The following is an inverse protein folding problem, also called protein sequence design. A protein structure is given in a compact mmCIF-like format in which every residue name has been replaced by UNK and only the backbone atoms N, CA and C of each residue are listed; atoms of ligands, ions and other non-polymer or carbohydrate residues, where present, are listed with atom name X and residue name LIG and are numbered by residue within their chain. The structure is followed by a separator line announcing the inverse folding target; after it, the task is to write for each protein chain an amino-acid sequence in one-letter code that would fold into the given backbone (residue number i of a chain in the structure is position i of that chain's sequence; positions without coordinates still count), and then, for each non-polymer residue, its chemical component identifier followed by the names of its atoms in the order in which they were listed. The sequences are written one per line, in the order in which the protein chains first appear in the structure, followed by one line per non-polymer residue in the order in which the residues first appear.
data_IF_472259954062
#
_entry.id   IF_472259954062
#
_cell.length_a   1.000
_cell.length_b   1.000
_cell.length_c   1.000
_cell.angle_alpha   90.00
_cell.angle_beta   90.00
_cell.angle_gamma   90.00
#
_symmetry.space_group_name_H-M   'P 1'
#
loop_
_entity.id
_entity.type
_entity.pdbx_description
1 polymer ?
#
# COMPACT_ATOMS: atom_id res chain seq x y z
N UNK A 1 23.44 -19.01 -15.18
CA UNK A 1 22.30 -19.79 -15.91
C UNK A 1 21.10 -18.96 -15.30
N UNK A 2 20.47 -18.59 -15.40
CA UNK A 2 19.18 -17.76 -14.93
C UNK A 2 17.93 -18.75 -14.23
N UNK A 3 17.37 -18.44 -13.02
CA UNK A 3 16.00 -18.99 -13.06
C UNK A 3 15.34 -19.34 -13.12
N UNK A 4 15.19 -20.67 -13.63
CA UNK A 4 13.85 -21.16 -14.17
C UNK A 4 12.52 -21.03 -13.75
N UNK A 5 11.89 -20.06 -14.08
CA UNK A 5 10.65 -19.30 -13.95
C UNK A 5 9.66 -20.18 -13.97
N UNK A 6 8.86 -21.01 -12.92
CA UNK A 6 7.57 -22.02 -13.52
C UNK A 6 6.50 -21.63 -12.98
N UNK A 7 5.41 -21.83 -13.65
CA UNK A 7 3.98 -21.74 -13.37
C UNK A 7 3.44 -21.43 -12.43
N UNK A 8 3.15 -20.64 -11.64
CA UNK A 8 2.92 -20.18 -10.27
C UNK A 8 1.06 -21.18 -10.29
N UNK A 9 0.59 -21.52 -11.44
CA UNK A 9 -0.73 -21.81 -10.83
C UNK A 9 -0.90 -23.52 -11.43
N UNK A 10 -0.15 -24.15 -11.81
CA UNK A 10 0.31 -25.38 -12.20
C UNK A 10 1.49 -26.07 -11.57
N UNK A 11 2.47 -25.23 -10.74
CA UNK A 11 3.99 -25.39 -10.91
C UNK A 11 4.37 -26.86 -11.26
N UNK A 12 3.73 -27.24 -12.70
CA UNK A 12 4.32 -27.86 -13.13
C UNK A 12 5.33 -28.23 -14.41
N UNK A 13 4.69 -27.02 -15.44
CA UNK A 13 5.58 -26.61 -16.63
C UNK A 13 6.26 -25.13 -16.35
N UNK A 14 7.10 -25.11 -16.96
CA UNK A 14 8.27 -23.34 -17.13
C UNK A 14 7.47 -22.48 -17.92
N UNK A 15 6.79 -21.64 -17.27
CA UNK A 15 6.31 -20.13 -17.31
C UNK A 15 6.42 -19.92 -18.64
N UNK A 16 5.61 -19.48 -19.31
CA UNK A 16 5.89 -19.03 -21.15
C UNK A 16 5.57 -17.59 -20.99
N UNK A 17 4.60 -17.07 -19.96
CA UNK A 17 3.82 -16.09 -20.15
C UNK A 17 3.39 -15.10 -18.82
N UNK A 18 3.08 -13.98 -18.24
CA UNK A 18 3.17 -13.42 -17.33
C UNK A 18 1.83 -12.55 -16.76
N UNK A 19 1.16 -11.99 -16.10
CA UNK A 19 -0.34 -11.76 -15.41
C UNK A 19 0.21 -10.36 -15.89
N UNK A 20 -0.77 -9.48 -16.50
CA UNK A 20 -0.15 -8.09 -16.71
C UNK A 20 -0.72 -7.30 -15.47
N UNK A 21 -1.66 -8.09 -14.19
CA UNK A 21 -1.86 -7.47 -13.18
C UNK A 21 -1.41 -7.81 -12.28
N UNK A 22 -0.96 -8.93 -11.72
CA UNK A 22 -0.20 -9.30 -10.75
C UNK A 22 1.22 -10.31 -10.87
N UNK A 23 1.52 -9.98 -12.14
CA UNK A 23 3.18 -10.34 -12.94
C UNK A 23 3.58 -11.74 -12.45
N UNK A 24 2.67 -12.77 -11.68
CA UNK A 24 2.71 -13.65 -11.40
C UNK A 24 2.99 -14.77 -13.21
N UNK A 25 3.96 -15.75 -12.82
CA UNK A 25 4.06 -16.74 -14.14
C UNK A 25 3.27 -17.76 -14.55
N UNK A 26 3.20 -17.64 -15.85
CA UNK A 26 2.41 -18.88 -15.89
C UNK A 26 2.23 -19.82 -17.70
N UNK A 27 2.36 -20.81 -17.45
CA UNK A 27 2.38 -21.94 -18.42
C UNK A 27 1.79 -21.36 -19.94
N UNK A 28 0.07 -21.23 -19.67
CA UNK A 28 -0.89 -21.72 -20.67
C UNK A 28 -2.09 -20.53 -20.30
N UNK A 29 -2.78 -20.33 -21.06
CA UNK A 29 -4.44 -19.84 -20.98
C UNK A 29 -5.16 -20.58 -20.42
N UNK A 30 -5.33 -21.81 -19.70
CA UNK A 30 -6.05 -22.37 -18.88
C UNK A 30 -5.31 -21.63 -17.62
N UNK A 31 -4.47 -21.77 -17.47
CA UNK A 31 -3.92 -21.45 -16.41
C UNK A 31 -3.89 -19.81 -15.90
N UNK A 32 -3.95 -18.70 -16.98
CA UNK A 32 -4.99 -17.53 -16.66
C UNK A 32 -5.86 -17.24 -16.41
N UNK A 33 -6.97 -18.15 -16.67
CA UNK A 33 -7.98 -18.23 -16.52
C UNK A 33 -8.69 -19.02 -14.99
N UNK A 34 -7.55 -19.96 -14.90
CA UNK A 34 -8.11 -20.15 -13.23
C UNK A 34 -7.23 -19.34 -12.30
N UNK A 35 -6.42 -18.29 -12.47
CA UNK A 35 -6.07 -17.12 -11.99
C UNK A 35 -6.65 -16.01 -11.71
N UNK A 36 -7.11 -16.19 -12.69
CA UNK A 36 -7.81 -15.07 -12.90
C UNK A 36 -9.79 -14.82 -12.40
N UNK A 37 -9.94 -16.23 -11.89
CA UNK A 37 -10.85 -16.78 -11.00
C UNK A 37 -10.67 -16.18 -9.41
N UNK A 38 -9.86 -16.54 -8.72
CA UNK A 38 -9.11 -15.89 -7.73
C UNK A 38 -8.80 -14.27 -7.88
N UNK A 39 -8.95 -13.02 -7.31
CA UNK A 39 -8.62 -12.29 -6.66
C UNK A 39 -6.87 -11.73 -7.41
N UNK A 40 -6.50 -11.31 -7.98
CA UNK A 40 -5.12 -11.31 -8.55
C UNK A 40 -4.96 -10.41 -7.56
N UNK A 41 -4.33 -10.53 -6.40
CA UNK A 41 -3.44 -9.83 -5.35
C UNK A 41 -2.29 -9.85 -5.52
N UNK A 42 -1.50 -9.06 -6.13
CA UNK A 42 -0.21 -8.11 -6.10
C UNK A 42 0.62 -9.44 -5.24
N UNK A 43 1.17 -10.12 -5.29
CA UNK A 43 2.38 -11.16 -4.46
C UNK A 43 3.29 -9.75 -3.70
N UNK A 44 3.16 -9.08 -2.61
CA UNK A 44 4.08 -8.91 -1.76
C UNK A 44 4.93 -9.61 -1.75
N UNK A 45 6.25 -9.54 -2.12
CA UNK A 45 7.54 -10.44 -2.40
C UNK A 45 8.04 -10.87 -0.63
N UNK A 46 7.39 -12.13 -0.39
CA UNK A 46 8.01 -12.24 0.89
C UNK A 46 9.55 -12.55 0.61
N UNK A 47 10.45 -11.76 1.25
CA UNK A 47 12.08 -12.47 1.63
C UNK A 47 11.93 -12.16 3.40
N UNK A 48 12.02 -13.37 3.89
CA UNK A 48 11.67 -13.74 5.16
C UNK A 48 12.97 -12.74 5.76
N UNK A 49 12.58 -12.26 6.98
CA UNK A 49 13.27 -12.03 8.22
C UNK A 49 12.27 -11.09 9.34
N UNK A 50 11.99 -11.27 10.52
CA UNK A 50 11.48 -11.97 11.77
C UNK A 50 10.27 -10.46 11.69
N UNK A 51 9.17 -10.90 12.82
CA UNK A 51 7.85 -9.67 12.46
C UNK A 51 8.03 -8.38 13.34
N UNK A 52 7.68 -7.73 12.48
CA UNK A 52 7.77 -6.52 12.92
C UNK A 52 6.32 -5.52 12.19
N UNK A 53 5.33 -5.60 13.28
CA UNK A 53 3.84 -5.27 12.64
C UNK A 53 3.70 -4.22 11.53
N UNK A 54 2.60 -4.32 10.72
CA UNK A 54 2.59 -3.30 9.52
C UNK A 54 2.71 -3.73 8.04
N UNK A 55 1.72 -3.51 7.36
CA UNK A 55 1.66 -2.26 6.89
C UNK A 55 -0.07 -2.73 6.74
N UNK A 56 -1.08 -1.54 7.11
CA UNK A 56 -1.77 -1.05 6.69
C UNK A 56 -1.91 -0.37 4.97
N UNK A 57 -2.77 -0.71 3.89
CA UNK A 57 -2.94 -0.30 3.08
C UNK A 57 -3.08 1.25 2.39
N UNK A 58 -1.77 1.80 3.11
CA UNK A 58 -1.67 3.23 2.11
C UNK A 58 -2.10 2.91 0.48
N UNK A 59 -3.24 3.29 0.22
CA UNK A 59 -3.83 4.10 -0.78
C UNK A 59 -2.87 5.30 -1.07
N UNK A 60 -1.83 5.30 -1.63
CA UNK A 60 -1.60 6.47 -2.63
C UNK A 60 -2.60 7.16 -3.05
N UNK A 61 -3.46 7.81 -2.49
CA UNK A 61 -4.30 9.04 -3.13
C UNK A 61 -3.40 10.23 -3.36
N UNK A 62 -3.44 10.37 -5.04
CA UNK A 62 -2.41 11.82 -5.16
C UNK A 62 -3.62 12.65 -4.62
N UNK A 63 -2.52 13.49 -3.71
CA UNK A 63 -2.92 14.54 -3.00
C UNK A 63 -2.26 15.38 -3.93
N UNK A 64 -3.44 16.18 -5.20
CA UNK A 64 -3.43 17.05 -5.55
C UNK A 64 -3.66 18.74 -5.24
N UNK A 65 -2.45 18.95 -4.49
CA UNK A 65 -2.79 20.27 -3.66
C UNK A 65 -2.39 21.58 -4.80
N UNK A 66 -4.26 22.33 -5.16
CA UNK A 66 -3.20 23.21 -5.89
C UNK A 66 -2.40 24.59 -5.54
N UNK A 67 -1.76 24.52 -4.04
CA UNK A 67 -0.49 25.42 -3.77
C UNK A 67 0.65 24.41 -3.08
N UNK A 68 1.89 24.11 -3.65
CA UNK A 68 2.94 23.74 -3.00
C UNK A 68 3.28 24.10 -1.35
N UNK A 69 3.30 25.59 -1.50
CA UNK A 69 3.22 26.13 -0.16
C UNK A 69 2.22 25.65 1.41
N UNK A 70 1.62 24.75 0.71
CA UNK A 70 0.34 24.10 1.56
C UNK A 70 1.01 22.83 1.89
N UNK A 71 1.89 21.94 1.41
CA UNK A 71 2.65 20.89 1.69
C UNK A 71 3.88 20.73 3.17
N UNK A 72 3.80 20.35 3.84
CA UNK A 72 4.65 20.53 4.44
C UNK A 72 6.02 19.72 3.88
N UNK A 73 7.29 20.13 4.42
CA UNK A 73 8.33 19.04 3.65
C UNK A 73 9.07 17.98 4.77
N UNK A 74 10.05 17.01 4.46
CA UNK A 74 10.28 16.24 5.33
C UNK A 74 10.68 16.34 6.69
N UNK A 75 11.82 17.63 7.12
CA UNK A 75 12.33 18.05 8.02
C UNK A 75 11.15 18.99 8.96
N UNK A 76 10.23 19.39 8.69
CA UNK A 76 8.87 20.13 8.95
C UNK A 76 8.02 18.98 9.84
N UNK A 77 8.27 17.41 9.50
CA UNK A 77 7.62 16.45 9.52
C UNK A 77 8.24 16.09 10.96
N UNK A 78 9.82 15.68 10.89
CA UNK A 78 10.68 15.65 11.37
C UNK A 78 10.70 16.32 13.35
N UNK A 79 10.38 17.62 12.57
CA UNK A 79 10.11 18.03 13.72
C UNK A 79 9.00 18.21 14.22
N UNK A 80 7.81 18.04 13.63
CA UNK A 80 6.40 17.10 14.73
C UNK A 80 6.65 16.18 15.12
N UNK A 81 7.06 15.16 14.91
CA UNK A 81 7.55 13.68 15.48
C UNK A 81 8.70 14.14 16.91
N UNK A 82 9.73 14.99 16.48
CA UNK A 82 10.38 15.21 17.95
C UNK A 82 9.98 16.69 18.50
N UNK A 83 8.79 16.67 18.60
CA UNK A 83 8.35 17.58 19.41
C UNK A 83 7.00 17.03 20.93
N UNK A 84 7.81 16.90 21.68
CA UNK A 84 7.01 16.88 22.94
C UNK A 84 5.56 17.12 23.11
N UNK A 85 5.47 18.42 22.74
CA UNK A 85 4.11 18.98 23.39
C UNK A 85 3.06 18.02 22.74
N UNK A 86 3.75 18.29 21.11
CA UNK A 86 2.42 17.68 19.75
C UNK A 86 2.50 16.27 19.67
N UNK A 87 3.35 15.23 20.21
CA UNK A 87 3.33 13.83 20.59
C UNK A 87 2.57 13.88 21.92
N UNK A 88 2.33 14.83 22.87
CA UNK A 88 1.66 14.22 23.81
C UNK A 88 0.13 14.54 23.38
N UNK A 89 0.27 15.69 22.90
CA UNK A 89 -1.22 16.23 22.60
C UNK A 89 -2.02 15.16 21.26
N UNK A 90 -0.96 14.48 20.91
CA UNK A 90 -1.69 13.26 19.74
C UNK A 90 -1.81 12.08 20.49
N UNK A 91 -1.47 11.87 21.85
CA UNK A 91 -1.97 10.64 22.78
C UNK A 91 -3.70 10.75 22.90
N UNK A 92 -4.28 12.12 22.72
CA UNK A 92 -5.60 11.33 22.86
C UNK A 92 -6.27 10.88 21.64
N UNK A 93 -6.85 10.00 22.20
CA UNK A 93 -7.45 9.34 21.80
C UNK A 93 -8.50 9.58 20.91
N UNK A 94 -9.19 10.76 21.15
CA UNK A 94 -10.81 11.48 19.97
C UNK A 94 -10.02 11.97 18.92
N UNK A 95 -9.07 12.53 19.12
CA UNK A 95 -8.12 13.37 18.26
C UNK A 95 -7.01 12.21 17.46
N UNK A 96 -6.99 11.24 17.46
CA UNK A 96 -6.13 10.17 16.98
C UNK A 96 -7.16 9.49 15.86
N UNK A 97 -8.73 9.53 16.41
CA UNK A 97 -9.78 9.12 15.77
C UNK A 97 -10.33 9.71 14.85
N UNK A 98 -10.45 11.20 15.02
CA UNK A 98 -10.53 12.51 14.32
C UNK A 98 -10.07 12.08 13.04
N UNK A 99 -8.53 12.32 13.67
CA UNK A 99 -7.30 12.42 12.27
C UNK A 99 -7.56 11.18 11.29
N UNK A 100 -7.81 9.96 12.05
CA UNK A 100 -7.29 8.58 11.08
C UNK A 100 -8.99 8.84 10.35
N UNK A 101 -9.83 8.98 10.95
CA UNK A 101 -11.17 9.59 9.99
C UNK A 101 -11.34 10.21 8.70
N UNK A 102 -10.29 11.45 8.99
CA UNK A 102 -10.21 12.48 7.93
C UNK A 102 -9.62 11.61 6.74
N UNK A 103 -8.80 11.05 7.35
CA UNK A 103 -7.20 10.67 6.30
C UNK A 103 -8.04 9.83 5.58
N UNK A 104 -8.90 8.69 5.97
CA UNK A 104 -9.59 7.88 5.40
C UNK A 104 -10.75 7.93 4.97
N UNK A 105 -11.51 9.12 4.96
CA UNK A 105 -12.45 9.72 4.21
C UNK A 105 -12.31 9.93 2.71
N UNK A 106 -13.03 9.74 1.67
CA UNK A 106 -13.09 10.01 0.08
C UNK A 106 -13.60 11.56 0.29
N UNK A 107 -14.11 12.30 0.90
CA UNK A 107 -14.43 13.58 1.03
C UNK A 107 -13.46 14.70 2.22
N UNK A 108 -12.71 14.37 2.61
CA UNK A 108 -11.96 14.89 3.72
C UNK A 108 -12.30 16.36 3.88
N UNK A 109 -12.14 17.76 2.64
CA UNK A 109 -12.79 18.96 2.85
C UNK A 109 -13.86 19.16 3.25
N UNK A 110 -15.17 18.26 3.25
CA UNK A 110 -15.87 18.61 3.80
C UNK A 110 -16.19 18.57 5.39
N UNK A 111 -14.99 17.57 5.42
CA UNK A 111 -15.00 17.33 6.84
C UNK A 111 -14.17 18.60 7.71
N UNK A 112 -13.35 18.85 6.89
CA UNK A 112 -12.37 19.76 7.94
C UNK A 112 -13.86 21.18 7.72
N UNK A 113 -14.86 21.18 7.67
CA UNK A 113 -15.77 21.83 8.16
C UNK A 113 -15.25 23.30 7.26
N UNK A 114 -15.24 23.78 6.32
CA UNK A 114 -15.25 24.64 5.18
C UNK A 114 -16.65 24.97 4.55
#
# INVERSE_FOLDING_TARGET
MGPRVVCQVCNEAQSKYKCPSCRAPYCSVPCFKKHKENPCSLPVSSEEKPPTAGPELLVERPLLVEEPSQVLQRPQLEAIASSSEICSALKDENLQKLILSIDCSPDAEKRRGA
#
